data_IF_821543741042
#
_entry.id   IF_821543741042
#
_cell.length_a   1.000
_cell.length_b   1.000
_cell.length_c   1.000
_cell.angle_alpha   90.00
_cell.angle_beta   90.00
_cell.angle_gamma   90.00
#
_symmetry.space_group_name_H-M   'P 1'
#
loop_
_entity.id
_entity.type
_entity.pdbx_description
1 polymer ?
#
# COMPACT_ATOMS: atom_id res chain seq x y z
N UNK A 1 6.84 -45.38 -30.47
CA UNK A 1 7.86 -44.85 -29.77
C UNK A 1 8.74 -43.45 -30.10
N UNK A 2 9.19 -43.31 -28.69
CA UNK A 2 9.92 -42.05 -28.74
C UNK A 2 11.65 -42.42 -29.11
N UNK A 3 11.88 -41.81 -30.12
CA UNK A 3 13.60 -41.41 -30.74
C UNK A 3 14.42 -41.48 -29.54
N UNK A 4 15.69 -42.58 -30.09
CA UNK A 4 16.95 -42.20 -28.82
C UNK A 4 17.33 -40.62 -28.44
N UNK A 5 16.97 -40.41 -29.54
CA UNK A 5 17.39 -38.30 -29.82
C UNK A 5 16.32 -37.99 -28.50
N UNK A 6 14.98 -37.94 -28.78
CA UNK A 6 14.10 -37.44 -28.02
C UNK A 6 14.61 -38.03 -26.69
N UNK A 7 14.99 -38.99 -26.23
CA UNK A 7 15.08 -39.43 -25.21
C UNK A 7 16.31 -38.51 -24.61
N UNK A 8 17.39 -38.55 -25.22
CA UNK A 8 18.26 -37.52 -24.73
C UNK A 8 17.99 -36.36 -24.49
N UNK A 9 17.08 -35.40 -25.40
CA UNK A 9 16.48 -33.99 -25.39
C UNK A 9 15.74 -33.90 -23.93
N UNK A 10 14.89 -34.75 -23.62
CA UNK A 10 14.25 -34.88 -22.46
C UNK A 10 15.17 -34.74 -21.31
N UNK A 11 16.17 -36.13 -21.38
CA UNK A 11 16.74 -35.83 -20.00
C UNK A 11 18.03 -34.94 -19.72
N UNK A 12 18.25 -33.79 -20.80
CA UNK A 12 19.33 -32.76 -20.75
C UNK A 12 18.19 -31.31 -20.57
N UNK A 13 16.81 -31.48 -21.23
CA UNK A 13 16.61 -30.75 -20.18
C UNK A 13 15.97 -30.82 -18.67
N UNK A 14 15.85 -32.31 -18.29
CA UNK A 14 15.36 -32.06 -16.95
C UNK A 14 16.91 -31.63 -15.97
N UNK A 15 17.96 -31.85 -16.52
CA UNK A 15 19.18 -31.84 -16.38
C UNK A 15 19.30 -30.42 -15.79
N UNK A 16 19.00 -29.83 -16.83
CA UNK A 16 19.01 -27.49 -17.21
C UNK A 16 18.22 -27.10 -15.87
N UNK A 17 17.02 -27.82 -15.68
CA UNK A 17 15.42 -27.36 -14.85
C UNK A 17 16.16 -27.98 -13.39
N UNK A 18 16.75 -28.18 -13.20
CA UNK A 18 17.07 -29.31 -11.95
C UNK A 18 18.30 -28.12 -11.76
N UNK A 19 20.00 -28.11 -12.55
CA UNK A 19 20.63 -27.07 -12.49
C UNK A 19 20.33 -25.67 -11.74
N UNK A 20 19.34 -25.38 -12.65
CA UNK A 20 18.84 -23.79 -12.66
C UNK A 20 18.10 -23.97 -11.21
N UNK A 21 17.45 -24.87 -11.00
CA UNK A 21 16.65 -24.53 -9.12
C UNK A 21 17.73 -24.93 -8.50
N UNK A 22 18.36 -25.59 -8.60
CA UNK A 22 20.20 -25.47 -7.50
C UNK A 22 20.82 -24.43 -7.40
N UNK A 23 21.03 -23.20 -8.34
CA UNK A 23 21.27 -22.11 -8.27
C UNK A 23 20.67 -21.34 -7.77
N UNK A 24 19.54 -20.70 -7.99
CA UNK A 24 18.47 -20.19 -6.98
C UNK A 24 18.42 -20.03 -6.26
N UNK A 25 18.21 -21.81 -5.59
CA UNK A 25 18.41 -22.01 -3.59
C UNK A 25 19.93 -21.55 -3.45
N UNK A 26 20.54 -21.99 -3.91
CA UNK A 26 21.89 -21.09 -3.31
C UNK A 26 22.26 -19.58 -3.34
N UNK A 27 21.20 -18.90 -4.55
CA UNK A 27 21.45 -17.41 -4.29
C UNK A 27 20.20 -16.90 -3.10
N UNK A 28 19.27 -17.51 -3.18
CA UNK A 28 18.06 -17.42 -1.94
C UNK A 28 18.89 -17.91 -0.67
N UNK A 29 20.00 -18.74 -0.67
CA UNK A 29 20.48 -18.39 0.62
C UNK A 29 21.59 -17.66 0.90
N UNK A 30 22.22 -17.24 0.12
CA UNK A 30 23.40 -16.19 0.18
C UNK A 30 22.34 -14.79 0.75
N UNK A 31 21.64 -14.47 -0.07
CA UNK A 31 20.58 -13.46 0.19
C UNK A 31 20.05 -13.65 2.01
N UNK A 32 19.54 -14.51 2.24
CA UNK A 32 19.27 -14.77 3.88
C UNK A 32 20.37 -14.44 4.35
N UNK A 33 21.70 -15.10 4.46
CA UNK A 33 23.07 -15.24 5.02
C UNK A 33 23.58 -13.42 5.57
N UNK A 34 23.41 -13.03 4.21
CA UNK A 34 23.39 -11.45 4.30
C UNK A 34 22.71 -10.31 5.21
N UNK A 35 21.13 -10.87 5.10
CA UNK A 35 20.40 -9.76 5.72
C UNK A 35 20.83 -10.61 7.08
N UNK A 36 20.61 -11.69 7.79
CA UNK A 36 20.67 -12.34 9.33
C UNK A 36 22.35 -11.05 9.30
N UNK A 37 23.39 -11.03 8.93
CA UNK A 37 24.57 -10.42 9.18
C UNK A 37 24.06 -8.96 9.49
N UNK A 38 23.45 -8.57 8.38
CA UNK A 38 23.40 -7.16 8.92
C UNK A 38 22.11 -6.50 9.81
N UNK A 39 21.19 -7.47 10.04
CA UNK A 39 19.99 -7.23 11.27
C UNK A 39 20.71 -7.55 12.64
N UNK A 40 22.24 -8.67 12.80
CA UNK A 40 22.79 -8.96 13.81
C UNK A 40 24.04 -7.63 14.02
N UNK A 41 24.99 -7.14 12.94
CA UNK A 41 25.29 -5.59 13.26
C UNK A 41 24.59 -4.68 13.94
N UNK A 42 22.95 -4.53 13.62
CA UNK A 42 22.01 -3.36 13.68
C UNK A 42 21.96 -3.89 15.28
N UNK A 43 21.50 -5.02 15.63
CA UNK A 43 21.55 -5.26 16.96
C UNK A 43 22.38 -5.23 18.15
N UNK A 44 23.77 -5.02 17.47
CA UNK A 44 25.28 -5.04 18.22
C UNK A 44 24.95 -3.52 18.58
N UNK A 45 24.53 -2.75 17.59
CA UNK A 45 25.09 -1.26 17.83
C UNK A 45 23.92 -0.68 18.58
N UNK A 46 22.60 -1.36 18.58
CA UNK A 46 21.50 -0.52 19.24
C UNK A 46 22.08 -0.94 20.68
N UNK A 47 22.26 -2.47 21.14
CA UNK A 47 22.24 -3.13 22.14
C UNK A 47 23.39 -2.26 22.97
N UNK A 48 24.53 -1.37 22.10
CA UNK A 48 25.67 -1.36 22.70
C UNK A 48 25.44 0.63 23.36
N UNK A 49 24.59 1.56 22.38
CA UNK A 49 23.73 2.61 22.32
C UNK A 49 22.77 2.74 23.80
N UNK A 50 22.00 1.53 24.04
CA UNK A 50 20.84 1.46 25.21
C UNK A 50 21.80 1.59 26.23
N UNK A 51 23.24 0.36 26.81
CA UNK A 51 24.05 0.08 27.51
C UNK A 51 24.24 1.60 28.13
N UNK A 52 24.69 2.68 27.42
CA UNK A 52 25.65 3.78 27.70
C UNK A 52 24.58 4.73 27.96
N UNK A 53 23.45 4.69 27.99
CA UNK A 53 22.73 5.82 28.07
C UNK A 53 21.97 5.52 29.24
N UNK A 54 21.88 4.30 30.01
CA UNK A 54 21.33 3.61 31.05
C UNK A 54 21.73 3.89 32.43
N UNK A 55 22.80 4.38 32.32
CA UNK A 55 24.03 4.99 33.53
C UNK A 55 23.84 6.53 34.28
N UNK A 56 22.80 6.83 33.84
CA UNK A 56 22.72 8.66 34.56
C UNK A 56 21.45 9.01 34.62
N UNK A 57 20.47 8.49 36.20
CA UNK A 57 19.85 9.23 36.73
C UNK A 57 18.86 8.88 37.76
N UNK A 58 19.31 9.07 38.71
CA UNK A 58 18.37 8.60 40.16
C UNK A 58 18.16 9.69 40.46
N UNK A 59 16.67 9.73 40.37
CA UNK A 59 16.30 10.95 41.49
C UNK A 59 14.59 10.86 41.35
N UNK A 60 14.14 10.33 43.23
CA UNK A 60 13.59 10.53 43.70
C UNK A 60 11.66 10.98 43.16
N UNK A 61 11.01 9.84 44.27
CA UNK A 61 9.75 10.07 44.24
C UNK A 61 8.79 11.40 44.51
N UNK A 62 7.67 11.73 43.76
CA UNK A 62 6.48 12.05 44.28
C UNK A 62 5.41 11.31 44.13
N UNK A 63 4.34 11.16 44.38
CA UNK A 63 3.29 10.23 44.04
C UNK A 63 2.66 11.93 43.98
N UNK A 64 1.53 11.60 43.18
CA UNK A 64 0.27 12.59 42.89
C UNK A 64 -1.02 11.59 42.14
N UNK A 65 -1.46 11.49 42.38
CA UNK A 65 -2.70 10.09 41.83
C UNK A 65 -3.44 11.32 40.78
N UNK A 66 -3.81 11.15 40.02
CA UNK A 66 -4.54 11.85 39.12
C UNK A 66 -5.12 10.70 38.21
N UNK A 67 -6.51 10.51 38.38
CA UNK A 67 -7.18 9.83 37.55
C UNK A 67 -7.49 10.13 36.33
N UNK A 68 -6.46 9.61 35.36
CA UNK A 68 -6.66 10.01 34.02
C UNK A 68 -7.39 9.15 32.81
N UNK A 69 -8.42 9.92 32.24
CA UNK A 69 -9.24 9.02 31.34
C UNK A 69 -8.14 8.51 30.37
N UNK A 70 -8.99 7.43 29.34
CA UNK A 70 -8.30 7.15 28.44
C UNK A 70 -7.60 7.89 27.47
N UNK A 71 -6.52 8.35 27.20
CA UNK A 71 -6.17 9.13 26.45
C UNK A 71 -6.24 8.89 24.83
N UNK A 72 -7.15 9.81 24.05
CA UNK A 72 -7.36 9.66 22.97
C UNK A 72 -6.18 8.89 21.98
N UNK A 73 -6.40 8.19 21.21
CA UNK A 73 -5.44 8.03 19.69
C UNK A 73 -4.92 8.95 18.83
N UNK A 74 -4.10 9.51 19.10
CA UNK A 74 -3.05 10.86 18.43
C UNK A 74 -3.61 10.38 17.11
N UNK A 75 -4.25 11.27 16.27
CA UNK A 75 -5.07 11.41 14.75
C UNK A 75 -3.35 11.23 13.84
N UNK A 76 -3.54 11.06 13.18
CA UNK A 76 -2.22 11.46 12.21
C UNK A 76 -1.41 12.87 12.22
N UNK A 77 -0.45 13.78 12.04
CA UNK A 77 -0.19 14.61 12.39
C UNK A 77 -0.12 15.20 10.69
N UNK A 78 -0.03 14.50 9.84
CA UNK A 78 0.07 15.34 8.10
C UNK A 78 -0.64 15.04 7.67
N UNK A 79 -1.01 15.61 6.60
CA UNK A 79 -1.79 15.15 5.29
C UNK A 79 -1.45 14.21 4.56
N UNK A 80 -2.51 13.59 4.21
CA UNK A 80 -2.31 12.27 3.22
C UNK A 80 -1.87 12.73 1.73
N UNK A 81 -0.92 11.85 1.80
CA UNK A 81 0.06 11.97 0.63
C UNK A 81 0.02 10.38 -0.60
N UNK A 82 -0.72 10.69 -2.14
CA UNK A 82 -0.88 9.54 -2.49
C UNK A 82 0.20 9.93 -3.95
N UNK A 83 1.53 9.98 -3.73
CA UNK A 83 2.61 9.39 -4.96
C UNK A 83 1.89 8.60 -6.02
N UNK A 84 2.32 9.18 -7.35
CA UNK A 84 2.45 8.52 -8.65
C UNK A 84 3.21 6.99 -8.22
N UNK A 85 3.00 5.94 -8.55
CA UNK A 85 3.33 4.45 -8.24
C UNK A 85 3.10 3.26 -8.98
N UNK A 86 3.87 3.37 -9.90
CA UNK A 86 3.17 1.93 -11.09
C UNK A 86 2.46 2.52 -12.49
N UNK A 87 1.75 1.65 -12.94
CA UNK A 87 0.74 2.35 -13.85
C UNK A 87 -0.90 1.79 -12.97
N UNK A 88 -1.87 2.78 -13.45
CA UNK A 88 -3.04 1.82 -12.92
C UNK A 88 -3.45 0.67 -13.80
N UNK A 89 -4.03 -0.18 -12.96
CA UNK A 89 -4.72 -1.43 -13.21
C UNK A 89 -6.31 -0.82 -13.99
N UNK A 90 -6.88 0.19 -13.63
CA UNK A 90 -8.11 0.92 -14.55
C UNK A 90 -7.79 2.21 -14.11
N UNK A 91 -8.12 3.53 -15.36
CA UNK A 91 -8.12 4.34 -15.22
C UNK A 91 -9.08 5.25 -13.76
N UNK A 92 -8.07 5.82 -12.36
CA UNK A 92 -8.49 6.47 -11.96
C UNK A 92 -7.77 7.08 -11.31
N UNK A 93 -8.11 8.76 -10.53
CA UNK A 93 -7.21 9.78 -10.17
C UNK A 93 -6.92 9.36 -8.48
N UNK A 94 -5.97 9.95 -8.35
CA UNK A 94 -5.78 9.50 -6.77
C UNK A 94 -6.82 10.65 -5.99
N UNK A 95 -6.83 10.24 -4.87
CA UNK A 95 -7.77 11.39 -3.92
C UNK A 95 -7.54 12.97 -4.24
N UNK A 96 -8.34 13.82 -4.44
CA UNK A 96 -7.80 15.25 -4.08
C UNK A 96 -8.31 15.81 -3.03
N UNK A 97 -8.69 15.29 -2.25
CA UNK A 97 -8.55 15.76 -0.68
C UNK A 97 -7.83 15.01 -0.04
N UNK A 98 -6.76 16.02 0.18
CA UNK A 98 -5.15 15.45 1.13
C UNK A 98 -5.67 15.87 2.88
N UNK A 99 -6.93 16.16 2.82
CA UNK A 99 -7.31 16.31 4.43
C UNK A 99 -7.97 15.90 4.75
N UNK A 100 -8.62 14.61 4.79
CA UNK A 100 -9.45 14.09 4.77
C UNK A 100 -10.47 14.46 6.21
N UNK A 101 -11.70 14.14 6.79
CA UNK A 101 -12.27 13.93 8.37
C UNK A 101 -10.67 12.93 8.37
N UNK A 102 -10.69 13.00 9.78
CA UNK A 102 -9.63 12.31 10.74
C UNK A 102 -10.33 11.43 12.21
N UNK A 103 -11.79 11.84 11.91
CA UNK A 103 -12.50 11.61 12.97
C UNK A 103 -13.65 10.24 12.67
N UNK A 104 -14.75 9.90 13.31
CA UNK A 104 -15.57 9.44 13.33
C UNK A 104 -15.43 8.02 12.05
N UNK A 105 -16.76 7.67 11.77
CA UNK A 105 -16.78 6.51 11.01
C UNK A 105 -17.12 6.97 9.83
N UNK A 106 -17.51 5.75 8.54
CA UNK A 106 -18.16 5.99 7.50
C UNK A 106 -18.60 4.52 7.09
N UNK A 107 -19.67 3.94 6.78
CA UNK A 107 -20.40 2.93 6.48
C UNK A 107 -20.24 2.92 5.34
N UNK A 108 -19.98 1.66 4.42
CA UNK A 108 -19.66 1.35 3.15
C UNK A 108 -20.31 0.05 2.53
N UNK A 109 -20.73 -0.68 1.66
CA UNK A 109 -21.35 -1.86 1.16
C UNK A 109 -20.68 -2.74 0.21
N UNK A 110 -19.52 -3.54 0.32
CA UNK A 110 -19.10 -4.37 -0.76
C UNK A 110 -20.26 -5.32 -1.30
N UNK A 111 -20.62 -5.68 -2.10
CA UNK A 111 -21.58 -6.26 -3.21
C UNK A 111 -20.83 -6.62 -3.66
N UNK A 112 -20.86 -8.26 -2.76
CA UNK A 112 -20.00 -9.51 -3.35
C UNK A 112 -20.59 -10.40 -3.73
N UNK A 113 -20.59 -11.12 -4.71
CA UNK A 113 -21.44 -11.73 -5.97
C UNK A 113 -23.23 -11.93 -5.47
N UNK A 114 -23.27 -10.57 -5.42
CA UNK A 114 -24.70 -9.76 -5.54
C UNK A 114 -25.65 -10.02 -4.06
N UNK A 115 -24.52 -10.06 -2.57
CA UNK A 115 -24.97 -10.05 -1.69
C UNK A 115 -24.07 -9.00 -1.15
N UNK A 116 -24.41 -8.68 -0.20
CA UNK A 116 -24.50 -7.16 0.55
C UNK A 116 -23.48 -7.96 2.25
N UNK A 117 -21.95 -6.99 1.70
CA UNK A 117 -20.98 -7.30 2.86
C UNK A 117 -21.12 -5.57 3.45
N UNK A 118 -21.72 -5.71 4.54
CA UNK A 118 -21.48 -3.94 5.27
C UNK A 118 -20.59 -3.85 5.69
N UNK A 119 -20.39 -2.51 6.10
CA UNK A 119 -18.91 -2.20 6.47
C UNK A 119 -18.69 -1.41 7.74
N UNK A 120 -18.30 -0.97 8.58
CA UNK A 120 -18.13 0.24 9.25
C UNK A 120 -16.28 0.81 8.89
N UNK A 121 -15.96 1.57 8.13
CA UNK A 121 -15.06 1.99 8.14
C UNK A 121 -14.77 3.06 8.98
N UNK A 122 -13.12 3.51 9.48
CA UNK A 122 -12.89 4.00 10.76
C UNK A 122 -11.90 5.15 10.42
N UNK A 123 -12.58 6.62 10.06
CA UNK A 123 -11.56 7.86 9.89
C UNK A 123 -10.74 7.75 10.72
N UNK A 124 -10.63 7.64 12.01
CA UNK A 124 -9.81 7.72 13.69
C UNK A 124 -8.58 6.79 13.41
N UNK A 125 -8.35 6.11 12.81
CA UNK A 125 -7.78 5.20 12.28
C UNK A 125 -6.77 4.94 11.48
N UNK A 126 -7.63 5.58 10.47
CA UNK A 126 -6.97 5.03 9.06
C UNK A 126 -7.78 6.19 7.72
N UNK A 127 -7.37 7.52 8.13
CA UNK A 127 -8.13 8.66 7.66
C UNK A 127 -7.56 8.59 5.78
N UNK A 128 -6.14 8.30 5.90
CA UNK A 128 -5.57 8.30 4.49
C UNK A 128 -6.44 7.54 3.55
N UNK A 129 -6.28 5.64 4.82
CA UNK A 129 -6.39 4.69 4.02
C UNK A 129 -7.99 4.50 3.40
N UNK A 130 -8.86 5.08 4.07
CA UNK A 130 -10.23 5.52 4.19
C UNK A 130 -10.68 6.17 2.76
N UNK A 131 -9.92 7.15 2.89
CA UNK A 131 -10.24 8.05 1.86
C UNK A 131 -9.53 7.51 0.46
N UNK A 132 -8.34 6.94 0.28
CA UNK A 132 -8.37 5.93 -0.61
C UNK A 132 -9.42 5.21 -1.25
N UNK A 133 -9.86 4.48 -0.08
CA UNK A 133 -10.62 2.96 -0.27
C UNK A 133 -11.78 3.70 -0.94
N UNK A 134 -12.71 4.65 -0.61
CA UNK A 134 -13.79 5.34 -0.49
C UNK A 134 -14.04 5.93 -2.14
N UNK A 135 -12.54 6.71 -2.25
CA UNK A 135 -11.95 7.50 -3.53
C UNK A 135 -12.20 6.54 -4.64
N UNK A 136 -11.21 5.46 -4.64
CA UNK A 136 -11.32 4.45 -5.44
C UNK A 136 -12.83 3.32 -5.99
N UNK A 137 -13.78 3.57 -4.58
CA UNK A 137 -15.14 3.02 -4.75
C UNK A 137 -15.80 4.00 -5.17
N UNK A 138 -15.63 5.18 -4.68
CA UNK A 138 -16.56 6.10 -6.06
C UNK A 138 -16.21 6.23 -7.66
N UNK A 139 -14.95 5.97 -7.98
CA UNK A 139 -14.48 5.77 -8.83
C UNK A 139 -15.05 4.58 -9.89
N UNK A 140 -15.51 3.73 -8.90
CA UNK A 140 -16.00 2.37 -9.98
C UNK A 140 -14.70 0.93 -10.06
N UNK A 141 -13.87 1.77 -9.55
CA UNK A 141 -12.08 1.00 -9.44
C UNK A 141 -12.69 -0.50 -9.13
N UNK A 142 -13.33 -0.73 -7.73
CA UNK A 142 -13.40 -2.37 -7.44
C UNK A 142 -14.63 -2.77 -8.59
N UNK A 143 -15.38 -2.27 -9.43
CA UNK A 143 -16.65 -3.12 -9.53
C UNK A 143 -16.06 -3.94 -10.70
N UNK A 144 -16.68 -5.25 -10.73
CA UNK A 144 -16.89 -6.03 -11.73
C UNK A 144 -14.98 -6.73 -11.76
N UNK A 145 -14.32 -6.70 -10.58
CA UNK A 145 -13.35 -6.93 -9.76
C UNK A 145 -13.05 -8.47 -9.23
N UNK A 146 -12.36 -9.51 -9.10
CA UNK A 146 -12.72 -10.81 -8.41
C UNK A 146 -11.27 -10.66 -7.36
N UNK A 147 -11.95 -11.11 -5.74
CA UNK A 147 -10.86 -11.59 -5.42
C UNK A 147 -9.94 -12.82 -5.32
N UNK A 148 -8.30 -12.10 -5.39
CA UNK A 148 -7.51 -13.07 -6.16
C UNK A 148 -7.07 -13.87 -5.21
N UNK A 149 -7.42 -14.02 -3.87
CA UNK A 149 -6.75 -14.43 -3.37
C UNK A 149 -7.38 -14.52 -1.87
N UNK A 150 -7.15 -16.46 -1.60
CA UNK A 150 -7.36 -16.98 -0.55
C UNK A 150 -6.78 -17.68 0.40
N UNK A 151 -6.24 -17.38 1.72
CA UNK A 151 -5.92 -17.97 2.32
C UNK A 151 -6.56 -19.05 3.62
N UNK A 152 -6.17 -20.35 3.91
CA UNK A 152 -6.70 -21.17 4.61
C UNK A 152 -5.45 -22.34 5.67
N UNK A 153 -5.44 -21.49 6.69
CA UNK A 153 -4.30 -21.73 7.16
C UNK A 153 -4.17 -22.22 8.97
N UNK A 154 -3.54 -22.79 9.59
CA UNK A 154 -3.81 -22.21 11.02
C UNK A 154 -3.80 -20.73 11.59
N UNK A 155 -2.68 -19.90 10.77
CA UNK A 155 -2.29 -18.77 11.01
C UNK A 155 -2.79 -17.41 10.17
N UNK A 156 -3.41 -17.28 9.59
CA UNK A 156 -3.77 -16.85 8.36
C UNK A 156 -5.14 -17.29 7.37
N UNK A 157 -6.39 -16.53 7.89
CA UNK A 157 -7.07 -16.94 7.45
C UNK A 157 -8.22 -15.31 6.46
N UNK A 158 -7.81 -15.34 5.27
CA UNK A 158 -7.97 -13.71 4.78
C UNK A 158 -8.83 -13.95 3.27
N UNK A 159 -9.58 -13.58 2.71
CA UNK A 159 -9.98 -13.33 1.76
C UNK A 159 -9.38 -11.71 1.13
N UNK A 160 -8.56 -11.61 0.00
CA UNK A 160 -7.66 -10.79 -0.53
C UNK A 160 -8.80 -10.40 -1.39
N UNK A 161 -8.85 -9.21 -1.96
CA UNK A 161 -9.45 -8.43 -3.23
C UNK A 161 -8.71 -6.78 -3.50
N UNK A 162 -9.13 -6.40 -4.77
CA UNK A 162 -8.44 -5.04 -4.74
C UNK A 162 -7.78 -4.76 -5.91
N UNK A 163 -7.77 -5.75 -6.80
CA UNK A 163 -7.01 -5.92 -7.56
C UNK A 163 -7.72 -6.15 -8.57
N UNK A 164 -7.68 -4.91 -9.67
CA UNK A 164 -8.48 -5.38 -10.87
C UNK A 164 -7.78 -6.14 -12.11
N UNK A 165 -7.09 -6.63 -12.30
CA UNK A 165 -6.21 -7.62 -13.01
C UNK A 165 -6.35 -9.35 -12.60
N UNK A 166 -6.47 -8.96 -11.36
CA UNK A 166 -7.30 -10.67 -10.46
C UNK A 166 -5.61 -11.52 -10.70
N UNK A 167 -4.37 -10.83 -10.53
CA UNK A 167 -3.08 -11.45 -10.76
C UNK A 167 -2.27 -11.20 -9.01
N UNK A 168 -3.05 -9.94 -8.29
CA UNK A 168 -2.24 -9.93 -7.05
C UNK A 168 -1.20 -8.52 -6.96
N UNK A 169 -0.78 -7.84 -8.60
CA UNK A 169 -0.03 -6.71 -8.50
C UNK A 169 -0.83 -5.44 -9.42
N UNK A 170 -1.96 -5.74 -9.59
CA UNK A 170 -2.23 -4.59 -9.66
C UNK A 170 -2.50 -3.31 -8.91
N UNK A 171 -3.10 -2.13 -9.38
CA UNK A 171 -3.65 -1.20 -8.25
C UNK A 171 -3.42 -0.07 -9.07
N UNK A 172 -3.73 1.21 -8.01
CA UNK A 172 -4.37 2.56 -8.78
C UNK A 172 -3.46 3.57 -9.42
N UNK A 173 -2.26 3.18 -9.40
CA UNK A 173 -1.47 3.77 -10.51
C UNK A 173 -0.37 4.74 -9.44
N UNK A 174 -0.87 4.87 -7.84
CA UNK A 174 -0.31 5.39 -6.86
C UNK A 174 -0.23 4.71 -5.47
N UNK A 175 0.66 4.93 -4.34
CA UNK A 175 0.55 4.56 -3.33
C UNK A 175 0.84 5.06 -1.99
N UNK A 176 0.47 4.42 -1.12
CA UNK A 176 1.07 6.00 0.55
C UNK A 176 1.31 4.56 1.44
N UNK A 177 1.55 6.03 2.55
CA UNK A 177 2.34 4.99 4.03
C UNK A 177 1.49 4.59 4.50
N UNK A 178 1.16 3.23 5.31
CA UNK A 178 0.09 2.82 5.80
C UNK A 178 0.23 3.18 7.27
N UNK A 179 -0.90 2.93 7.87
CA UNK A 179 -0.92 3.93 9.10
C UNK A 179 -1.49 3.12 9.76
N UNK A 180 -0.31 2.47 10.63
CA UNK A 180 0.01 1.26 11.97
C UNK A 180 0.78 2.07 12.86
N UNK A 181 -0.16 1.99 14.23
CA UNK A 181 0.96 1.43 15.61
C UNK A 181 2.13 0.96 15.69
N UNK A 182 2.13 -0.21 15.12
CA UNK A 182 3.30 -1.67 15.08
C UNK A 182 2.05 -2.15 16.19
N UNK A 183 1.14 -1.97 16.83
CA UNK A 183 0.30 -2.77 18.08
C UNK A 183 -1.21 -3.51 17.63
N UNK A 184 -1.27 -3.36 16.40
CA UNK A 184 -2.31 -3.88 15.71
C UNK A 184 -2.73 -5.58 15.16
N UNK A 185 -3.83 -5.68 15.74
CA UNK A 185 -4.38 -7.05 16.01
C UNK A 185 -5.54 -7.06 14.88
N UNK A 186 -5.85 -8.17 14.06
CA UNK A 186 -6.59 -8.75 13.04
C UNK A 186 -7.35 -9.42 13.31
N UNK A 187 -8.34 -9.11 14.39
CA UNK A 187 -9.56 -10.13 14.49
C UNK A 187 -10.43 -10.53 13.16
N UNK A 188 -11.32 -11.65 13.30
CA UNK A 188 -12.53 -12.27 12.45
C UNK A 188 -13.10 -10.62 12.38
N UNK A 189 -13.43 -10.61 10.87
CA UNK A 189 -14.40 -9.72 10.70
C UNK A 189 -13.52 -8.07 9.93
N UNK A 190 -12.16 -8.36 10.21
CA UNK A 190 -11.00 -7.03 10.27
C UNK A 190 -11.43 -7.07 8.81
N UNK A 191 -11.32 -5.57 8.11
CA UNK A 191 -10.97 -4.86 6.92
C UNK A 191 -9.64 -4.26 6.49
N UNK A 192 -8.71 -4.49 6.41
CA UNK A 192 -7.01 -4.12 6.44
C UNK A 192 -6.78 -4.02 4.47
N UNK A 193 -6.05 -2.72 4.48
CA UNK A 193 -5.05 -2.87 2.85
C UNK A 193 -3.88 -3.16 3.16
N UNK A 194 -3.90 -4.01 1.93
CA UNK A 194 -2.62 -4.70 1.65
C UNK A 194 -1.09 -4.14 1.24
N UNK A 195 -0.17 -4.31 1.59
CA UNK A 195 0.99 -3.84 1.08
C UNK A 195 2.26 -4.91 1.26
N UNK A 196 3.05 -4.18 0.54
CA UNK A 196 4.48 -5.13 0.36
C UNK A 196 5.45 -4.52 0.88
N UNK A 197 5.58 -3.71 1.79
CA UNK A 197 6.52 -2.62 3.04
C UNK A 197 5.75 -1.49 3.03
N UNK A 198 6.64 -0.43 3.30
CA UNK A 198 6.12 0.58 4.33
C UNK A 198 6.15 1.38 2.58
N UNK A 199 5.21 2.11 2.66
CA UNK A 199 4.87 3.63 1.65
C UNK A 199 4.44 2.76 0.32
N UNK A 200 3.94 1.29 0.41
CA UNK A 200 3.04 0.53 -0.34
C UNK A 200 1.94 0.55 -0.80
N UNK A 201 0.75 0.94 -0.02
CA UNK A 201 0.01 0.39 0.30
C UNK A 201 -0.75 1.34 -0.79
N UNK A 202 -1.99 -0.04 -1.81
CA UNK A 202 -2.38 0.84 -2.79
C UNK A 202 -4.03 0.53 -2.43
N UNK A 203 -4.72 0.06 -3.85
CA UNK A 203 -6.14 -0.42 -3.40
C UNK A 203 -6.27 -1.89 -2.99
N UNK A 204 -5.20 -2.56 -2.92
CA UNK A 204 -5.62 -3.95 -2.64
C UNK A 204 -5.97 -3.95 -0.66
N UNK A 205 -7.05 -5.21 -0.87
CA UNK A 205 -7.22 -5.07 0.65
C UNK A 205 -7.59 -6.79 1.33
N UNK A 206 -7.82 -6.38 2.32
CA UNK A 206 -7.97 -8.48 2.55
C UNK A 206 -9.22 -7.96 4.15
N UNK A 207 -10.24 -9.23 3.94
CA UNK A 207 -11.40 -9.38 5.04
C UNK A 207 -10.69 -10.92 5.75
N UNK A 208 -10.41 -10.57 7.03
CA UNK A 208 -10.35 -11.60 8.16
C UNK A 208 -11.34 -12.38 8.08
N UNK A 209 -11.50 -13.53 7.87
CA UNK A 209 -12.17 -15.07 8.02
C UNK A 209 -12.32 -16.03 9.22
N UNK A 210 -10.96 -16.38 9.50
CA UNK A 210 -10.52 -16.84 10.92
C UNK A 210 -9.77 -16.56 11.57
N UNK A 211 -8.98 -17.23 12.46
CA UNK A 211 -7.79 -17.21 12.90
C UNK A 211 -6.77 -16.62 12.12
N UNK A 212 -5.89 -15.67 12.78
CA UNK A 212 -5.17 -14.83 11.67
C UNK A 212 -4.02 -13.96 12.86
N UNK A 213 -2.80 -14.13 12.69
CA UNK A 213 -1.90 -13.67 13.44
C UNK A 213 -0.87 -13.33 12.37
N UNK A 214 -0.56 -12.29 12.28
CA UNK A 214 0.32 -11.45 11.12
C UNK A 214 1.13 -10.47 11.87
N UNK A 215 2.19 -10.12 11.11
CA UNK A 215 2.66 -8.73 11.92
C UNK A 215 1.76 -7.22 11.65
N UNK A 216 1.90 -6.44 12.65
CA UNK A 216 1.08 -5.17 12.56
C UNK A 216 1.48 -4.46 11.98
N UNK A 217 1.46 -4.75 10.89
CA UNK A 217 2.39 -3.73 9.66
C UNK A 217 1.31 -3.28 8.52
N UNK A 218 -0.51 -3.93 8.57
CA UNK A 218 -1.28 -3.51 7.82
C UNK A 218 -2.32 -2.72 8.27
N UNK A 219 -2.73 -1.74 7.64
CA UNK A 219 -3.72 -0.26 8.00
C UNK A 219 -5.27 -0.93 8.21
N UNK A 220 -5.55 -0.83 9.08
CA UNK A 220 -6.66 -1.31 8.97
C UNK A 220 -8.29 -0.26 9.15
N UNK A 221 -8.74 -0.41 7.89
CA UNK A 221 -9.75 -0.27 7.55
C UNK A 221 -10.73 0.61 8.03
N UNK A 222 -11.23 -0.44 9.21
CA UNK A 222 -12.66 -1.02 9.86
C UNK A 222 -12.79 -2.71 9.60
N UNK A 223 -14.16 -2.64 10.27
CA UNK A 223 -14.77 -3.76 10.37
C UNK A 223 -15.94 -4.48 9.28
N UNK A 224 -16.25 -5.59 9.00
CA UNK A 224 -17.54 -5.98 8.41
C UNK A 224 -18.80 -6.07 9.63
N UNK A 225 -19.86 -5.36 9.39
CA UNK A 225 -21.02 -5.81 10.21
C UNK A 225 -21.97 -6.68 9.49
N UNK A 226 -22.93 -6.69 10.59
CA UNK A 226 -24.25 -6.98 10.29
C UNK A 226 -23.87 -8.45 9.77
N UNK A 227 -24.49 -9.00 9.04
CA UNK A 227 -24.48 -10.83 8.42
C UNK A 227 -23.50 -10.89 7.05
N UNK A 228 -22.83 -9.81 6.98
CA UNK A 228 -21.34 -9.38 6.19
C UNK A 228 -20.66 -10.88 6.31
N UNK A 229 -20.50 -11.19 7.41
CA UNK A 229 -19.29 -12.44 7.88
C UNK A 229 -20.00 -13.67 6.94
N UNK A 230 -20.80 -14.00 7.26
CA UNK A 230 -21.72 -14.94 6.31
C UNK A 230 -21.48 -15.12 4.69
N UNK A 231 -21.09 -14.05 4.18
CA UNK A 231 -20.78 -14.28 2.62
C UNK A 231 -19.69 -14.56 2.52
N UNK A 232 -18.53 -13.79 3.44
CA UNK A 232 -17.29 -14.49 3.18
C UNK A 232 -16.74 -15.89 3.43
N UNK A 233 -17.84 -16.50 4.44
CA UNK A 233 -17.70 -17.81 5.11
C UNK A 233 -18.21 -19.04 3.97
N UNK A 234 -19.04 -18.26 3.55
CA UNK A 234 -19.45 -19.06 2.52
C UNK A 234 -18.37 -19.10 1.78
N UNK A 235 -17.82 -18.15 0.85
CA UNK A 235 -17.30 -18.53 0.06
C UNK A 235 -15.30 -19.60 0.53
N UNK A 236 -15.05 -18.69 1.84
CA UNK A 236 -14.16 -19.56 2.34
C UNK A 236 -14.39 -20.76 2.50
N UNK A 237 -15.35 -21.62 2.79
CA UNK A 237 -15.41 -22.93 3.07
C UNK A 237 -15.15 -23.85 1.97
N UNK A 238 -15.37 -23.08 0.91
CA UNK A 238 -15.28 -24.04 -0.56
C UNK A 238 -13.46 -24.13 -0.57
N UNK A 239 -12.74 -23.33 -0.02
CA UNK A 239 -11.77 -23.69 0.31
C UNK A 239 -10.83 -22.90 -1.33
N UNK A 240 -9.57 -23.60 -1.03
CA UNK A 240 -8.35 -22.29 -2.13
C UNK A 240 -8.48 -24.04 -3.56
N UNK A 241 -8.51 -23.47 -4.57
CA UNK A 241 -7.87 -23.73 -5.42
C UNK A 241 -7.06 -25.01 -5.68
N UNK A 242 -7.20 -26.21 -5.92
CA UNK A 242 -6.40 -27.24 -5.81
C UNK A 242 -5.57 -27.57 -4.73
N UNK A 243 -6.61 -27.29 -3.88
CA UNK A 243 -6.31 -28.21 -2.38
C UNK A 243 -5.84 -27.38 -1.55
N UNK A 244 -4.99 -26.22 -2.37
CA UNK A 244 -3.88 -25.38 -1.24
C UNK A 244 -4.23 -24.75 -0.20
N UNK A 245 -3.25 -23.93 0.89
CA UNK A 245 -3.64 -23.57 1.52
C UNK A 245 -3.51 -21.50 1.49
N UNK A 246 -2.43 -21.61 0.59
CA UNK A 246 -2.64 -20.12 -0.49
C UNK A 246 -2.96 -20.28 -1.95
N UNK A 247 -4.10 -19.20 -2.53
CA UNK A 247 -4.16 -19.24 -3.86
C UNK A 247 -5.38 -18.63 -4.48
N UNK A 248 -5.91 -18.53 -5.48
CA UNK A 248 -7.54 -18.20 -5.73
C UNK A 248 -8.35 -19.07 -5.03
N UNK A 249 -9.60 -18.36 -5.03
CA UNK A 249 -11.20 -19.39 -3.68
C UNK A 249 -11.31 -20.27 -5.15
N UNK A 250 -11.80 -21.19 -4.82
CA UNK A 250 -12.68 -22.42 -5.48
C UNK A 250 -13.82 -21.55 -5.66
N UNK A 251 -14.40 -20.88 -4.80
CA UNK A 251 -15.76 -19.83 -5.31
C UNK A 251 -15.36 -18.76 -5.61
N UNK A 252 -15.96 -18.43 -7.01
CA UNK A 252 -16.12 -16.93 -7.48
C UNK A 252 -16.22 -16.32 -6.82
N UNK A 253 -15.63 -15.15 -5.94
CA UNK A 253 -15.70 -14.01 -4.97
C UNK A 253 -15.71 -12.64 -5.77
N UNK A 254 -16.49 -12.62 -6.93
CA UNK A 254 -16.84 -11.34 -7.62
C UNK A 254 -17.42 -10.04 -6.47
N UNK A 255 -16.53 -8.77 -6.86
CA UNK A 255 -17.01 -7.47 -6.26
C UNK A 255 -17.99 -7.01 -7.48
N UNK A 256 -19.13 -6.80 -7.52
CA UNK A 256 -19.37 -6.15 -8.51
C UNK A 256 -20.21 -4.29 -8.21
N UNK A 257 -19.76 -4.03 -7.12
CA UNK A 257 -19.77 -2.78 -6.51
C UNK A 257 -19.12 -2.55 -5.17
N UNK A 258 -18.70 -1.15 -5.22
CA UNK A 258 -18.33 -1.15 -3.35
C UNK A 258 -19.60 0.12 -3.29
N UNK A 259 -20.49 0.09 -2.37
CA UNK A 259 -21.49 1.44 -2.30
C UNK A 259 -21.24 2.22 -1.27
N UNK A 260 -20.47 3.26 -1.65
CA UNK A 260 -20.26 4.41 -0.64
C UNK A 260 -21.63 5.82 -0.62
N UNK A 261 -21.60 6.23 0.75
CA UNK A 261 -22.59 7.36 1.14
C UNK A 261 -22.43 8.43 0.39
N UNK A 262 -23.62 8.90 -0.28
CA UNK A 262 -23.19 10.52 -0.82
C UNK A 262 -22.15 11.44 0.04
N UNK A 263 -21.84 12.42 -0.63
CA UNK A 263 -20.79 13.28 0.57
C UNK A 263 -19.88 12.72 1.44
N UNK A 264 -19.55 11.37 1.17
CA UNK A 264 -18.34 10.51 1.99
C UNK A 264 -17.01 10.87 1.91
N UNK A 265 -16.25 11.44 1.00
CA UNK A 265 -15.09 12.20 0.67
C UNK A 265 -14.69 13.45 1.39
N UNK A 266 -16.08 13.85 0.94
CA UNK A 266 -16.27 15.38 1.59
C UNK A 266 -16.07 15.64 3.36
N UNK A 267 -15.75 17.30 3.26
CA UNK A 267 -15.04 17.79 4.70
C UNK A 267 -13.48 17.90 4.87
N UNK A 268 -13.10 18.27 5.91
CA UNK A 268 -11.47 18.30 5.81
C UNK A 268 -11.15 18.09 7.74
N UNK A 269 -10.35 17.13 7.91
CA UNK A 269 -10.00 16.97 9.14
C UNK A 269 -8.93 18.02 9.79
N UNK A 270 -8.57 17.75 10.95
CA UNK A 270 -7.74 18.46 11.64
C UNK A 270 -6.51 18.16 11.52
N UNK A 271 -5.58 18.57 11.31
CA UNK A 271 -4.19 18.16 11.00
C UNK A 271 -3.61 18.93 11.41
N UNK A 272 -2.32 18.46 12.17
CA UNK A 272 -1.00 19.27 13.32
C UNK A 272 -0.34 20.08 11.34
N UNK A 273 -0.44 21.53 11.65
CA UNK A 273 0.59 22.33 10.73
C UNK A 273 1.65 21.83 10.83
N UNK A 274 2.61 21.67 10.47
CA UNK A 274 3.83 21.55 10.54
C UNK A 274 4.31 23.20 10.73
N UNK A 275 4.27 23.44 12.06
CA UNK A 275 5.20 24.50 12.52
C UNK A 275 6.54 24.51 11.61
N UNK A 276 6.44 26.28 11.11
CA UNK A 276 7.66 26.26 10.03
C UNK A 276 9.22 25.88 11.16
N UNK A 277 9.84 25.55 10.56
CA UNK A 277 11.05 25.05 11.29
C UNK A 277 11.95 26.51 11.85
N UNK A 278 12.71 27.04 12.63
CA UNK A 278 12.88 28.27 13.03
C UNK A 278 14.16 28.43 12.23
N UNK A 279 14.76 27.38 11.54
CA UNK A 279 16.52 27.61 10.66
C UNK A 279 15.97 27.48 8.90
N UNK A 280 15.53 28.09 8.47
CA UNK A 280 15.76 28.88 7.53
C UNK A 280 16.08 30.61 7.78
N UNK A 281 17.75 30.32 7.86
CA UNK A 281 18.33 31.52 7.88
C UNK A 281 17.90 32.50 6.94
N UNK A 282 17.71 33.30 7.15
CA UNK A 282 17.71 34.82 6.60
C UNK A 282 19.44 34.92 5.63
N UNK A 283 18.62 34.74 3.91
CA UNK A 283 20.14 34.89 3.43
C UNK A 283 20.33 36.59 3.39
N UNK A 284 20.80 36.89 4.10
CA UNK A 284 21.46 38.47 3.98
C UNK A 284 21.86 38.81 2.25
N UNK A 285 20.90 39.25 1.81
CA UNK A 285 21.15 39.84 0.54
C UNK A 285 21.96 41.06 0.73
N UNK A 286 23.58 41.04 0.36
CA UNK A 286 24.22 41.81 1.04
C UNK A 286 24.42 42.64 -0.82
N UNK A 287 24.05 43.91 -0.84
CA UNK A 287 23.93 44.88 -1.73
C UNK A 287 24.53 44.71 -2.95
N UNK A 288 24.64 44.19 -4.17
CA UNK A 288 25.59 44.51 -5.48
C UNK A 288 25.84 45.60 -5.68
N UNK A 289 26.53 45.99 -6.41
CA UNK A 289 27.12 47.62 -6.87
C UNK A 289 26.77 47.80 -8.06
N UNK A 290 25.77 48.47 -8.26
CA UNK A 290 25.68 49.05 -10.07
C UNK A 290 27.40 49.22 -10.48
N UNK A 291 27.30 48.64 -11.61
CA UNK A 291 28.58 49.41 -12.41
C UNK A 291 27.49 49.02 -13.83
N UNK A 292 27.90 50.79 -14.48
CA UNK A 292 27.37 51.20 -15.70
C UNK A 292 28.13 50.42 -16.93
N UNK A 293 27.66 49.75 -17.64
CA UNK A 293 28.51 49.72 -18.98
C UNK A 293 27.73 50.02 -20.26
N UNK A 294 28.02 49.96 -21.15
CA UNK A 294 27.43 50.92 -21.95
C UNK A 294 26.98 49.85 -23.75
N UNK A 295 26.38 50.68 -24.03
CA UNK A 295 25.57 50.22 -25.38
C UNK A 295 26.48 49.67 -26.39
N UNK A 296 26.48 48.52 -26.94
CA UNK A 296 26.41 48.73 -28.59
C UNK A 296 25.59 47.46 -29.17
N UNK A 297 25.14 48.26 -30.11
CA UNK A 297 24.31 47.98 -31.55
C UNK A 297 25.20 46.99 -32.40
N UNK A 298 24.37 46.19 -32.85
CA UNK A 298 24.84 44.98 -34.29
C UNK A 298 23.45 44.45 -34.52
N UNK A 299 22.54 44.96 -35.22
CA UNK A 299 22.36 44.15 -36.38
C UNK A 299 21.87 42.86 -36.98
N UNK A 300 20.74 42.63 -37.15
CA UNK A 300 20.00 41.83 -38.08
C UNK A 300 20.49 40.87 -39.25
N UNK A 301 20.23 39.45 -39.17
CA UNK A 301 20.66 39.00 -40.61
C UNK A 301 19.24 37.86 -40.13
N UNK A 302 18.19 37.70 -41.07
CA UNK A 302 17.07 36.79 -41.00
C UNK A 302 17.61 35.60 -42.22
N UNK A 303 16.79 35.17 -42.02
CA UNK A 303 15.97 33.54 -42.80
C UNK A 303 17.07 33.07 -44.14
N UNK A 304 16.84 31.83 -44.01
CA UNK A 304 15.54 31.87 -44.89
C UNK A 304 14.68 30.13 -44.65
N UNK A 305 13.72 30.22 -45.25
CA UNK A 305 13.10 29.31 -45.20
C UNK A 305 13.26 28.56 -46.61
N UNK A 306 13.07 27.00 -46.46
CA UNK A 306 12.99 26.39 -47.68
C UNK A 306 11.83 25.20 -47.13
N UNK A 307 11.00 25.13 -48.74
CA UNK A 307 9.61 24.54 -48.72
C UNK A 307 9.84 23.54 -49.58
N UNK A 308 8.59 22.85 -49.94
CA UNK A 308 8.60 21.47 -50.72
C UNK A 308 9.42 19.95 -50.83
N UNK A 309 8.44 19.35 -50.97
CA UNK A 309 7.34 18.92 -51.71
C UNK A 309 7.52 17.26 -52.22
N UNK A 310 5.99 16.39 -51.98
CA UNK A 310 5.63 15.42 -52.67
C UNK A 310 6.54 14.31 -53.84
N UNK A 311 6.59 13.22 -53.73
CA UNK A 311 5.72 12.31 -54.37
C UNK A 311 6.25 11.26 -53.29
N UNK A 312 5.40 10.14 -53.38
CA UNK A 312 4.59 9.39 -54.51
C UNK A 312 4.76 7.98 -54.89
N UNK A 313 4.24 7.00 -54.67
CA UNK A 313 4.28 5.85 -55.37
C UNK A 313 4.91 4.64 -54.67
N UNK A 314 3.61 3.84 -54.97
CA UNK A 314 2.85 2.36 -55.00
C UNK A 314 4.48 1.66 -55.01
N UNK A 315 4.20 0.15 -54.17
CA UNK A 315 4.40 -1.30 -54.01
C UNK A 315 4.09 -2.30 -53.44
#
# INVERSE_FOLDING_TARGET
MPTNQQRRDAAKRKLERQLARREAAERARRQRLVIIGVVAAVVVVAGGVWLWTSRSSSSTAASDSSTTAPTSSTAPSTPCSYPASGTAAKDVSPPSNLSPLNTGTVDATLVLNGKDVPMTLNRATAPCGVNAFLSLASQGFYNDTNCHRLTKSDQLNILQCGDPTGQGNGGPGYSFASETTGSETYPVGTVALANAGPSTTGSQFFIVYGTTTIDPSYTILGTVTGDGMSVIQDIASQGVQNNRQDGAPVAAATINSVNVPEGSLDGTGTYATASPSPDAGSIDTGAVPTGSVDTGAATTEAAPTETAASTGGAG
#
